data_IF_046681300218
#
_entry.id   IF_046681300218
#
_cell.length_a   1.000
_cell.length_b   1.000
_cell.length_c   1.000
_cell.angle_alpha   90.00
_cell.angle_beta   90.00
_cell.angle_gamma   90.00
#
_symmetry.space_group_name_H-M   'P 1'
#
loop_
_entity.id
_entity.type
_entity.pdbx_description
1 polymer ?
#
# COMPACT_ATOMS: atom_id res chain seq x y z
N UNK A 1 26.74 21.87 64.62
CA UNK A 1 27.09 23.19 63.67
C UNK A 1 26.43 23.20 62.32
N UNK A 2 26.18 24.35 61.51
CA UNK A 2 25.32 24.26 60.26
C UNK A 2 26.20 23.70 59.28
N UNK A 3 25.77 23.25 58.22
CA UNK A 3 25.93 23.28 56.73
C UNK A 3 26.02 24.53 56.31
N UNK A 4 27.03 24.91 55.53
CA UNK A 4 26.96 26.23 54.30
C UNK A 4 27.56 25.31 53.11
N UNK A 5 26.60 25.21 52.19
CA UNK A 5 26.51 25.27 50.55
C UNK A 5 27.50 26.65 50.37
N UNK A 6 28.42 26.46 49.11
CA UNK A 6 28.13 27.49 48.21
C UNK A 6 27.71 26.95 46.68
N UNK A 7 26.43 27.85 45.97
CA UNK A 7 25.95 27.79 44.95
C UNK A 7 26.54 28.19 43.81
N UNK A 8 27.24 27.51 42.69
CA UNK A 8 27.33 27.43 41.68
C UNK A 8 26.06 27.60 40.71
N UNK A 9 25.86 28.69 39.95
CA UNK A 9 24.86 28.70 38.99
C UNK A 9 25.00 28.68 37.72
N UNK A 10 24.02 28.50 37.32
CA UNK A 10 23.98 28.46 35.80
C UNK A 10 24.89 27.79 34.58
N UNK A 11 24.48 26.37 33.95
CA UNK A 11 23.74 26.73 32.65
C UNK A 11 23.20 25.20 32.26
N UNK A 12 22.29 25.47 32.24
CA UNK A 12 21.42 24.79 31.12
C UNK A 12 21.94 23.98 29.69
N UNK A 13 21.92 23.13 29.58
CA UNK A 13 21.78 22.56 28.32
C UNK A 13 21.12 21.39 28.25
N UNK A 14 19.53 21.54 27.49
CA UNK A 14 18.77 21.17 26.84
C UNK A 14 19.50 20.24 25.78
N UNK A 15 19.92 19.01 25.52
CA UNK A 15 19.86 18.14 24.58
C UNK A 15 18.38 17.29 24.30
N UNK A 16 17.68 18.06 23.88
CA UNK A 16 16.25 17.55 23.40
C UNK A 16 16.71 16.72 22.09
N UNK A 17 17.36 15.15 21.87
CA UNK A 17 17.37 14.44 20.73
C UNK A 17 16.26 14.09 19.82
N UNK A 18 15.91 15.48 19.31
CA UNK A 18 14.97 15.87 18.40
C UNK A 18 15.28 14.29 17.48
N UNK A 19 14.63 13.46 17.12
CA UNK A 19 14.68 12.73 16.22
C UNK A 19 13.60 13.29 14.92
N UNK A 20 14.03 13.99 14.22
CA UNK A 20 13.42 14.55 13.14
C UNK A 20 13.05 12.99 11.78
N UNK A 21 12.32 12.41 12.73
CA UNK A 21 11.37 11.98 11.46
C UNK A 21 11.20 12.85 10.20
N UNK A 22 12.05 12.51 9.36
CA UNK A 22 11.96 12.96 7.60
C UNK A 22 10.46 12.66 7.08
N UNK A 23 9.76 13.24 6.86
CA UNK A 23 8.21 12.25 5.90
C UNK A 23 8.62 12.11 4.60
N UNK A 24 9.42 10.75 4.47
CA UNK A 24 9.38 10.06 3.17
C UNK A 24 8.01 10.64 2.34
N UNK A 25 8.08 11.99 1.80
CA UNK A 25 7.07 11.94 0.30
C UNK A 25 7.27 10.80 -0.54
N UNK A 26 7.21 9.65 -0.85
CA UNK A 26 6.88 8.58 -1.62
C UNK A 26 5.86 8.85 -2.34
N UNK A 27 6.14 9.91 -3.64
CA UNK A 27 5.20 10.33 -4.41
C UNK A 27 4.34 9.22 -5.01
N UNK A 28 3.35 8.97 -4.24
CA UNK A 28 2.38 8.16 -4.92
C UNK A 28 2.02 8.56 -6.12
N UNK A 29 1.99 7.44 -7.31
CA UNK A 29 1.62 7.82 -8.66
C UNK A 29 0.08 8.46 -8.42
N UNK A 30 -0.27 9.90 -9.24
CA UNK A 30 -1.62 9.83 -9.46
C UNK A 30 -2.27 8.94 -9.84
N UNK A 31 -3.03 8.47 -8.84
CA UNK A 31 -3.89 7.13 -10.14
C UNK A 31 -4.73 7.33 -10.94
N UNK A 32 -5.23 8.83 -10.79
CA UNK A 32 -6.21 9.28 -12.20
C UNK A 32 -6.18 10.76 -11.97
N UNK A 33 -6.70 11.26 -13.21
CA UNK A 33 -6.75 12.79 -13.60
C UNK A 33 -8.29 12.97 -13.79
N UNK A 34 -9.33 11.77 -13.31
CA UNK A 34 -10.40 11.72 -13.97
C UNK A 34 -11.14 11.80 -12.25
N UNK A 35 -11.68 13.10 -11.78
CA UNK A 35 -12.67 13.48 -10.41
C UNK A 35 -13.41 11.62 -10.30
N UNK A 36 -14.16 11.70 -11.31
CA UNK A 36 -15.39 10.49 -11.27
C UNK A 36 -14.54 9.23 -10.39
N UNK A 37 -13.26 9.01 -11.07
CA UNK A 37 -12.45 7.94 -10.98
C UNK A 37 -11.72 7.94 -9.19
N UNK A 38 -11.33 9.23 -8.86
CA UNK A 38 -11.14 10.11 -7.68
C UNK A 38 -11.93 9.56 -6.91
N UNK A 39 -12.99 10.03 -7.06
CA UNK A 39 -14.31 9.57 -6.06
C UNK A 39 -14.38 8.47 -6.06
N UNK A 40 -14.70 7.59 -6.75
CA UNK A 40 -14.45 6.38 -6.67
C UNK A 40 -13.64 5.39 -6.24
N UNK A 41 -12.35 5.81 -6.31
CA UNK A 41 -11.24 5.23 -5.47
C UNK A 41 -11.44 5.51 -3.68
N UNK A 42 -11.60 7.02 -3.86
CA UNK A 42 -11.61 7.26 -2.12
C UNK A 42 -12.74 6.52 -1.70
N UNK A 43 -14.13 6.40 -2.14
CA UNK A 43 -14.99 5.44 -1.87
C UNK A 43 -14.71 4.09 -1.11
N UNK A 44 -14.14 3.61 -2.30
CA UNK A 44 -13.60 2.08 -2.23
C UNK A 44 -12.58 2.24 -0.99
N UNK A 45 -11.77 2.77 -0.33
CA UNK A 45 -10.48 3.20 0.12
C UNK A 45 -11.73 3.17 1.73
N UNK A 46 -12.77 4.21 1.68
CA UNK A 46 -13.31 4.30 2.92
C UNK A 46 -14.32 2.92 3.24
N UNK A 47 -14.92 2.78 2.30
CA UNK A 47 -15.23 1.32 2.37
C UNK A 47 -14.30 0.17 2.54
N UNK A 48 -13.48 0.15 2.17
CA UNK A 48 -12.19 -0.83 3.03
C UNK A 48 -12.08 -0.54 4.54
N UNK A 49 -11.84 0.63 4.28
CA UNK A 49 -11.38 0.86 6.09
C UNK A 49 -12.57 0.51 7.12
N UNK A 50 -13.72 0.74 6.29
CA UNK A 50 -15.19 0.13 7.54
C UNK A 50 -15.28 -1.37 7.37
N UNK A 51 -14.16 -2.42 6.55
CA UNK A 51 -14.63 -3.85 6.39
C UNK A 51 -15.55 -4.05 5.31
N UNK A 52 -16.33 -3.40 4.75
CA UNK A 52 -17.46 -3.51 3.86
C UNK A 52 -16.13 -3.64 2.23
N UNK A 53 -15.65 -4.60 2.16
CA UNK A 53 -14.92 -5.34 1.25
C UNK A 53 -15.41 -5.88 -0.33
N UNK A 54 -16.89 -6.02 -0.09
CA UNK A 54 -17.50 -6.39 -1.16
C UNK A 54 -17.79 -5.12 -1.58
N UNK A 55 -18.17 -3.93 -1.12
CA UNK A 55 -18.88 -2.57 -1.83
C UNK A 55 -17.46 -1.83 -2.20
N UNK A 56 -16.44 -2.22 -1.66
CA UNK A 56 -15.10 -1.65 -2.33
C UNK A 56 -14.69 -2.28 -3.22
N UNK A 57 -15.08 -3.27 -3.77
CA UNK A 57 -14.71 -4.43 -4.96
C UNK A 57 -15.80 -3.65 -5.80
N UNK A 58 -16.93 -3.35 -5.55
CA UNK A 58 -17.87 -2.53 -6.60
C UNK A 58 -17.45 -1.54 -7.26
N UNK A 59 -17.14 -0.52 -6.06
CA UNK A 59 -17.16 0.94 -6.83
C UNK A 59 -15.17 0.87 -7.44
N UNK A 60 -14.29 0.15 -6.96
CA UNK A 60 -13.42 -0.58 -8.14
C UNK A 60 -13.26 -0.53 -9.60
N UNK A 61 -14.28 -1.75 -9.51
CA UNK A 61 -15.08 -1.97 -11.29
C UNK A 61 -15.88 -1.10 -11.64
N UNK A 62 -16.86 -0.32 -10.78
CA UNK A 62 -17.45 0.98 -11.72
C UNK A 62 -15.93 1.68 -12.41
N UNK A 63 -14.95 2.46 -11.25
CA UNK A 63 -14.00 2.81 -11.37
C UNK A 63 -12.94 2.14 -13.10
N UNK A 64 -12.85 0.87 -12.88
CA UNK A 64 -12.41 0.50 -14.38
C UNK A 64 -13.34 0.18 -15.02
N UNK A 65 -14.43 0.69 -15.08
CA UNK A 65 -15.51 0.41 -16.41
C UNK A 65 -15.26 2.40 -17.03
N UNK A 66 -14.34 3.07 -16.70
CA UNK A 66 -14.03 4.75 -16.33
C UNK A 66 -12.78 4.35 -17.87
N UNK A 67 -11.65 3.32 -16.65
CA UNK A 67 -10.34 3.47 -16.80
C UNK A 67 -9.76 2.39 -16.90
N UNK A 68 -10.11 1.29 -18.30
CA UNK A 68 -10.10 -0.18 -18.08
C UNK A 68 -8.55 -0.53 -18.00
N UNK A 69 -7.75 0.22 -18.24
CA UNK A 69 -5.96 0.29 -18.45
C UNK A 69 -5.43 0.65 -17.21
N UNK A 70 -6.31 1.14 -16.08
CA UNK A 70 -5.61 1.65 -15.00
C UNK A 70 -4.52 0.43 -14.12
N UNK A 71 -3.41 0.76 -14.15
CA UNK A 71 -2.89 -0.57 -13.22
C UNK A 71 -3.23 -0.25 -11.65
N UNK A 72 -3.16 0.65 -11.37
CA UNK A 72 -3.89 1.24 -9.57
C UNK A 72 -5.01 0.73 -9.78
N UNK A 73 -5.63 0.80 -10.51
CA UNK A 73 -6.98 0.37 -9.80
C UNK A 73 -7.36 -0.85 -10.21
N UNK A 74 -6.61 -1.56 -10.83
CA UNK A 74 -6.44 -3.81 -11.13
C UNK A 74 -5.62 -3.83 -9.85
N UNK A 75 -4.76 -2.91 -9.39
CA UNK A 75 -3.68 -3.28 -8.23
C UNK A 75 -4.78 -3.00 -6.37
N UNK A 76 -5.15 -2.32 -6.41
CA UNK A 76 -6.57 -2.03 -5.50
C UNK A 76 -7.64 -3.26 -5.49
N UNK A 77 -8.42 -3.36 -6.44
CA UNK A 77 -9.10 -4.28 -6.60
C UNK A 77 -8.47 -5.69 -6.39
N UNK A 78 -7.41 -5.76 -7.08
CA UNK A 78 -6.34 -7.56 -6.49
C UNK A 78 -5.95 -7.04 -4.31
N UNK A 79 -6.04 -6.25 -4.25
CA UNK A 79 -5.72 -6.08 -2.47
C UNK A 79 -7.29 -6.19 -2.01
N UNK A 80 -8.44 -5.99 -2.27
CA UNK A 80 -9.78 -6.39 -1.62
C UNK A 80 -10.11 -7.58 -2.15
N UNK A 81 -9.57 -7.78 -3.11
CA UNK A 81 -9.84 -9.64 -3.25
C UNK A 81 -9.01 -10.60 -2.55
N UNK A 82 -7.99 -10.54 -2.18
CA UNK A 82 -6.76 -10.98 -0.64
C UNK A 82 -7.20 -10.73 0.10
N UNK A 83 -7.87 -9.60 0.88
CA UNK A 83 -8.48 -9.18 2.12
C UNK A 83 -10.04 -10.29 2.01
N UNK A 84 -10.48 -10.45 1.18
CA UNK A 84 -11.69 -11.53 0.97
C UNK A 84 -11.20 -12.77 0.92
N UNK A 85 -10.11 -13.05 1.05
CA UNK A 85 -9.78 -14.71 0.51
C UNK A 85 -9.93 -15.21 -0.99
N UNK A 86 -10.31 -14.32 -1.13
CA UNK A 86 -10.53 -15.03 -3.26
C UNK A 86 -9.35 -15.00 -3.83
N UNK A 87 -8.43 -15.53 -3.33
CA UNK A 87 -6.97 -15.77 -4.10
C UNK A 87 -6.65 -16.06 -5.05
N UNK A 88 -7.41 -16.94 -5.95
CA UNK A 88 -7.50 -16.79 -7.50
C UNK A 88 -7.97 -15.68 -8.28
N UNK A 89 -8.48 -14.69 -7.63
CA UNK A 89 -9.36 -13.41 -8.14
C UNK A 89 -8.05 -12.95 -7.73
N UNK A 90 -7.59 -12.35 -6.52
CA UNK A 90 -6.68 -11.24 -6.09
C UNK A 90 -5.47 -11.61 -7.43
N UNK A 91 -4.70 -12.86 -7.42
CA UNK A 91 -3.02 -13.40 -8.23
C UNK A 91 -3.72 -12.43 -9.55
N UNK A 92 -4.88 -13.36 -10.47
CA UNK A 92 -5.23 -12.59 -11.63
C UNK A 92 -5.04 -11.03 -11.94
N UNK A 93 -5.45 -10.58 -11.15
CA UNK A 93 -5.80 -9.12 -11.07
C UNK A 93 -4.83 -8.31 -10.73
N UNK A 94 -3.72 -9.06 -9.57
CA UNK A 94 -2.61 -8.22 -9.89
C UNK A 94 -1.50 -8.62 -11.21
N UNK A 95 -1.81 -9.78 -11.18
CA UNK A 95 -0.99 -9.71 -12.82
C UNK A 95 -1.63 -8.61 -13.70
N UNK A 96 -2.45 -8.88 -13.85
CA UNK A 96 -3.64 -7.94 -14.77
C UNK A 96 -3.03 -6.56 -14.88
N UNK A 97 -2.51 -5.91 -13.34
CA UNK A 97 -2.38 -4.56 -13.12
C UNK A 97 -0.54 -4.35 -13.49
N UNK A 98 -0.22 -5.74 -13.51
CA UNK A 98 1.69 -5.77 -13.67
C UNK A 98 1.30 -5.46 -15.49
N UNK A 99 0.39 -5.96 -16.11
CA UNK A 99 0.18 -5.90 -17.77
C UNK A 99 0.28 -4.45 -18.20
N UNK A 100 -0.66 -3.49 -17.23
CA UNK A 100 -0.62 -1.86 -17.47
C UNK A 100 0.60 -1.31 -16.68
N UNK A 101 1.45 -1.34 -15.76
CA UNK A 101 2.33 -0.68 -14.99
C UNK A 101 3.59 -0.63 -15.83
N UNK A 102 3.58 -0.76 -16.97
CA UNK A 102 4.60 -0.23 -18.07
C UNK A 102 6.10 -0.17 -17.27
N UNK A 103 6.56 0.94 -16.76
CA UNK A 103 7.72 0.71 -16.13
C UNK A 103 7.63 1.26 -14.70
N UNK A 104 6.54 1.13 -13.93
CA UNK A 104 6.17 1.74 -12.76
C UNK A 104 6.64 0.23 -11.99
N UNK A 105 7.80 0.24 -11.87
CA UNK A 105 8.52 -0.54 -10.88
C UNK A 105 8.36 -0.80 -9.56
N UNK A 106 7.62 -0.26 -9.19
CA UNK A 106 7.45 -0.03 -7.62
C UNK A 106 5.93 -0.74 -7.24
N UNK A 107 5.04 -0.27 -8.11
CA UNK A 107 3.66 -1.09 -8.71
C UNK A 107 4.21 -2.28 -8.72
N UNK A 108 4.85 -2.59 -10.48
CA UNK A 108 4.94 -4.10 -9.85
C UNK A 108 5.80 -5.10 -9.28
N UNK A 109 6.27 -4.40 -8.02
CA UNK A 109 7.01 -5.02 -6.62
C UNK A 109 5.81 -5.30 -6.10
N UNK A 110 4.96 -4.26 -6.11
CA UNK A 110 3.59 -4.59 -5.10
C UNK A 110 2.56 -5.39 -5.79
N UNK A 111 2.60 -5.68 -6.60
CA UNK A 111 1.58 -6.74 -7.42
C UNK A 111 2.29 -7.79 -7.18
N UNK A 112 3.35 -7.92 -7.58
CA UNK A 112 4.34 -9.31 -7.30
C UNK A 112 4.10 -10.01 -5.71
N UNK A 113 3.82 -8.95 -4.80
CA UNK A 113 3.79 -9.32 -3.65
C UNK A 113 2.10 -9.63 -3.55
N UNK A 114 1.08 -9.12 -3.45
CA UNK A 114 -0.36 -9.43 -3.89
C UNK A 114 0.22 -11.40 -4.26
N UNK A 115 0.57 -11.53 -5.50
CA UNK A 115 0.36 -12.48 -5.73
C UNK A 115 1.35 -13.52 -5.04
N UNK A 116 2.23 -13.39 -4.89
CA UNK A 116 2.65 -14.06 -3.70
C UNK A 116 1.95 -14.58 -2.36
N UNK A 117 1.26 -13.42 -1.68
CA UNK A 117 0.27 -13.84 -0.64
C UNK A 117 -1.22 -14.25 -1.46
N UNK A 118 -1.45 -14.35 -2.21
CA UNK A 118 -2.40 -14.85 -2.86
C UNK A 118 -2.23 -16.60 -3.55
N UNK A 119 -1.04 -16.40 -3.73
CA UNK A 119 -0.30 -17.92 -3.88
C UNK A 119 -0.50 -19.09 -2.31
N UNK A 120 0.27 -18.74 -1.64
CA UNK A 120 0.40 -18.32 -0.18
C UNK A 120 -0.80 -19.15 0.66
N UNK A 121 -2.58 -18.34 0.23
CA UNK A 121 -3.21 -18.45 0.65
C UNK A 121 -3.91 -19.80 -0.26
N UNK A 122 -3.62 -19.85 -1.48
CA UNK A 122 -4.08 -21.30 -2.37
C UNK A 122 -2.87 -22.29 -1.69
N UNK A 123 -2.12 -22.39 -1.42
CA UNK A 123 -0.82 -23.32 -0.61
C UNK A 123 0.11 -23.66 -1.48
N UNK A 124 0.03 -22.74 -2.65
CA UNK A 124 0.82 -22.73 -3.45
C UNK A 124 2.50 -21.96 -2.77
N UNK A 125 3.02 -22.57 -1.67
CA UNK A 125 4.12 -21.82 -1.38
C UNK A 125 5.37 -22.17 -2.21
N UNK A 126 5.95 -22.59 -2.97
CA UNK A 126 6.45 -22.65 -4.20
C UNK A 126 6.50 -21.38 -4.83
N UNK A 127 4.99 -21.35 -5.76
CA UNK A 127 4.80 -20.61 -6.37
C UNK A 127 4.53 -19.01 -6.02
N UNK A 128 4.60 -18.92 -4.77
CA UNK A 128 4.46 -17.50 -3.64
C UNK A 128 6.05 -17.14 -3.38
N UNK A 129 6.51 -18.27 -3.28
CA UNK A 129 8.46 -17.74 -2.98
C UNK A 129 8.82 -17.14 -4.18
N UNK A 130 8.98 -18.09 -5.91
CA UNK A 130 8.86 -17.35 -6.91
C UNK A 130 8.19 -16.09 -6.96
N UNK A 131 7.14 -15.52 -6.49
CA UNK A 131 6.38 -13.85 -6.69
C UNK A 131 7.46 -13.33 -5.96
N UNK A 132 7.30 -13.58 -4.60
CA UNK A 132 8.11 -13.07 -3.60
C UNK A 132 9.34 -12.47 -4.43
N UNK A 133 10.35 -13.29 -4.59
CA UNK A 133 11.68 -13.08 -5.03
C UNK A 133 11.77 -12.02 -6.30
N UNK A 134 10.38 -12.34 -6.77
CA UNK A 134 10.09 -11.03 -8.50
C UNK A 134 9.96 -9.71 -8.02
N UNK A 135 8.95 -9.28 -6.95
CA UNK A 135 9.21 -8.39 -5.56
C UNK A 135 10.33 -7.89 -5.46
N UNK A 136 11.47 -8.10 -5.08
CA UNK A 136 12.19 -7.75 -4.68
C UNK A 136 13.13 -7.66 -5.90
N UNK A 137 13.23 -7.83 -6.90
CA UNK A 137 13.92 -7.75 -8.36
C UNK A 137 12.92 -6.86 -9.06
N UNK A 138 12.44 -5.92 -8.55
CA UNK A 138 11.59 -4.90 -9.36
C UNK A 138 12.49 -3.74 -9.73
#
# INVERSE_FOLDING_TARGET
MRALRPVVPMVLVLLLASCAVVPQTRTRPVASSNPAVLSLLDRAHKQSAAGELEQAGASLERALRIEPRNALLWQELARVRLDLGLYRQAESLAAKSNGFAADNRTLRGENWRIIGQARSGQGDYRGAQDAFDRAEKQ
#
